data_IF_285046749476
#
_entry.id   IF_285046749476
#
_cell.length_a   1.000
_cell.length_b   1.000
_cell.length_c   1.000
_cell.angle_alpha   90.00
_cell.angle_beta   90.00
_cell.angle_gamma   90.00
#
_symmetry.space_group_name_H-M   'P 1'
#
loop_
_entity.id
_entity.type
_entity.pdbx_description
1 polymer ?
#
# COMPACT_ATOMS: atom_id res chain seq x y z
N UNK A 1 -31.52 21.52 -41.56
CA UNK A 1 -30.16 21.89 -42.00
C UNK A 1 -28.78 21.24 -43.03
N UNK A 2 -28.12 22.47 -43.43
CA UNK A 2 -27.70 22.43 -44.29
C UNK A 2 -26.62 21.10 -44.15
N UNK A 3 -26.01 19.83 -45.31
CA UNK A 3 -24.79 19.15 -44.71
C UNK A 3 -23.99 20.00 -44.26
N UNK A 4 -23.21 20.65 -44.42
CA UNK A 4 -21.99 21.48 -44.03
C UNK A 4 -22.47 21.93 -42.40
N UNK A 5 -23.20 22.05 -41.81
CA UNK A 5 -23.52 22.46 -40.44
C UNK A 5 -23.73 21.29 -40.01
N UNK A 6 -24.02 20.02 -40.39
CA UNK A 6 -24.18 18.52 -40.01
C UNK A 6 -22.70 18.11 -39.59
N UNK A 7 -21.72 18.78 -40.63
CA UNK A 7 -20.46 18.08 -40.57
C UNK A 7 -19.74 18.72 -40.00
N UNK A 8 -19.36 19.98 -39.56
CA UNK A 8 -18.77 20.82 -38.77
C UNK A 8 -19.07 20.54 -37.61
N UNK A 9 -20.64 20.11 -36.79
CA UNK A 9 -21.35 20.04 -35.47
C UNK A 9 -20.40 18.42 -34.98
N UNK A 10 -20.19 17.32 -36.14
CA UNK A 10 -19.37 16.38 -35.48
C UNK A 10 -17.92 16.78 -35.74
N UNK A 11 -17.29 17.27 -36.73
CA UNK A 11 -16.08 17.86 -36.32
C UNK A 11 -15.84 18.33 -34.83
N UNK A 12 -16.32 19.03 -34.38
CA UNK A 12 -16.58 19.99 -32.96
C UNK A 12 -16.74 19.05 -32.00
N UNK A 13 -17.62 18.41 -32.16
CA UNK A 13 -17.94 17.21 -30.58
C UNK A 13 -16.83 16.30 -30.86
N UNK A 14 -16.20 15.80 -31.75
CA UNK A 14 -15.19 14.95 -32.07
C UNK A 14 -13.76 15.44 -31.01
N UNK A 15 -13.14 16.66 -31.47
CA UNK A 15 -12.38 17.49 -31.33
C UNK A 15 -12.13 17.50 -29.18
N UNK A 16 -13.89 17.85 -29.07
CA UNK A 16 -14.17 18.47 -27.58
C UNK A 16 -13.97 17.09 -26.63
N UNK A 17 -14.20 16.15 -27.05
CA UNK A 17 -14.56 14.67 -27.02
C UNK A 17 -12.44 14.08 -26.76
N UNK A 18 -11.97 14.34 -27.76
CA UNK A 18 -10.72 13.82 -27.71
C UNK A 18 -9.61 15.29 -26.90
N UNK A 19 -10.07 16.37 -26.77
CA UNK A 19 -9.37 17.58 -25.93
C UNK A 19 -9.70 16.79 -24.55
N UNK A 20 -11.14 16.55 -24.35
CA UNK A 20 -11.34 16.17 -23.06
C UNK A 20 -10.53 14.84 -22.76
N UNK A 21 -10.48 13.76 -22.85
CA UNK A 21 -10.02 12.43 -23.07
C UNK A 21 -8.12 13.23 -22.78
N UNK A 22 -7.76 13.84 -23.47
CA UNK A 22 -6.47 13.95 -23.76
C UNK A 22 -6.06 14.90 -21.91
N UNK A 23 -7.17 15.85 -21.67
CA UNK A 23 -6.84 16.65 -20.33
C UNK A 23 -7.13 15.65 -19.57
N UNK A 24 -7.81 14.72 -19.20
CA UNK A 24 -7.84 13.67 -18.67
C UNK A 24 -6.66 12.26 -18.13
N UNK A 25 -6.39 12.09 -19.33
CA UNK A 25 -5.43 11.17 -19.51
C UNK A 25 -3.53 12.27 -19.10
N UNK A 26 -3.76 13.42 -19.15
CA UNK A 26 -2.43 14.24 -18.91
C UNK A 26 -2.43 14.65 -17.20
N UNK A 27 -3.77 14.61 -16.59
CA UNK A 27 -4.06 14.38 -15.30
C UNK A 27 -3.89 13.32 -14.34
N UNK A 28 -4.03 11.97 -15.53
CA UNK A 28 -3.85 10.98 -14.45
C UNK A 28 -1.96 10.32 -14.80
N UNK A 29 -1.73 11.20 -15.75
CA UNK A 29 -0.18 10.64 -16.03
C UNK A 29 0.67 11.81 -15.43
N UNK A 30 -0.18 13.17 -14.95
CA UNK A 30 0.85 13.81 -13.60
C UNK A 30 0.91 13.38 -12.11
N UNK A 31 -0.41 11.95 -12.22
CA UNK A 31 -0.48 10.81 -10.96
C UNK A 31 0.99 10.23 -10.56
N UNK A 32 1.56 10.06 -12.16
CA UNK A 32 3.08 9.05 -12.04
C UNK A 32 4.24 9.84 -11.94
N UNK A 33 4.36 10.81 -12.59
CA UNK A 33 5.49 11.55 -13.34
C UNK A 33 5.90 12.85 -11.96
N UNK A 34 6.47 12.69 -10.68
CA UNK A 34 7.19 13.44 -10.42
C UNK A 34 8.53 13.91 -10.96
N UNK A 35 8.76 14.99 -10.86
CA UNK A 35 10.39 15.57 -11.46
C UNK A 35 11.72 14.58 -10.97
N UNK A 36 11.89 13.98 -11.94
CA UNK A 36 13.36 13.17 -11.89
C UNK A 36 14.56 14.29 -11.01
N UNK A 37 14.85 14.69 -10.11
CA UNK A 37 15.53 15.77 -9.84
C UNK A 37 16.80 14.42 -9.27
N UNK A 38 17.91 14.52 -9.96
CA UNK A 38 19.51 14.05 -9.89
C UNK A 38 19.90 14.67 -8.57
N UNK A 39 19.78 14.21 -7.49
CA UNK A 39 20.89 14.48 -6.05
C UNK A 39 22.01 13.71 -6.15
N UNK A 40 22.95 14.54 -5.72
CA UNK A 40 24.36 14.06 -6.26
C UNK A 40 24.72 12.95 -5.17
N UNK A 41 25.34 12.13 -5.11
CA UNK A 41 26.36 11.09 -4.10
C UNK A 41 26.67 11.78 -2.82
N UNK A 42 26.38 11.38 -1.66
CA UNK A 42 27.06 11.74 -0.70
C UNK A 42 27.67 10.49 -0.14
N UNK A 43 28.98 10.40 -0.01
CA UNK A 43 29.61 9.44 0.31
C UNK A 43 29.49 8.64 1.55
N UNK A 44 30.35 7.31 1.82
CA UNK A 44 30.01 6.81 3.09
C UNK A 44 30.20 7.20 4.09
N UNK A 45 29.87 6.34 5.39
CA UNK A 45 30.46 6.30 6.73
C UNK A 45 29.84 5.22 7.32
N UNK A 46 31.24 4.27 7.58
CA UNK A 46 31.05 2.88 8.44
C UNK A 46 30.15 2.53 9.27
N UNK A 47 29.33 1.70 9.79
CA UNK A 47 30.19 0.38 10.89
C UNK A 47 29.01 -0.64 10.45
N UNK A 48 29.45 -2.06 10.39
CA UNK A 48 28.71 -2.80 9.43
C UNK A 48 28.67 -3.98 10.59
N UNK A 49 28.87 -3.75 11.87
CA UNK A 49 28.23 -4.54 13.45
C UNK A 49 26.96 -4.33 14.04
N UNK A 50 26.10 -3.19 14.19
CA UNK A 50 25.20 -3.15 14.47
C UNK A 50 24.05 -3.53 13.53
N UNK A 51 24.27 -3.89 12.26
CA UNK A 51 23.44 -4.22 11.28
C UNK A 51 23.01 -5.57 11.25
N UNK A 52 23.65 -6.47 12.17
CA UNK A 52 23.21 -8.23 12.31
C UNK A 52 22.05 -8.53 13.25
N UNK A 53 21.82 -7.45 14.05
CA UNK A 53 21.23 -7.77 15.42
C UNK A 53 19.57 -7.01 14.79
N UNK A 54 19.33 -5.98 14.65
CA UNK A 54 18.01 -5.31 13.74
C UNK A 54 17.98 -6.12 12.71
N UNK A 55 18.93 -7.19 12.03
CA UNK A 55 17.97 -7.87 11.28
C UNK A 55 17.40 -9.30 11.16
N UNK A 56 17.61 -9.39 12.88
CA UNK A 56 17.01 -10.79 13.33
C UNK A 56 15.61 -10.79 13.77
N UNK A 57 14.50 -9.51 13.79
CA UNK A 57 13.48 -9.62 14.24
C UNK A 57 12.49 -10.35 13.29
N UNK A 58 12.58 -10.30 12.12
CA UNK A 58 12.35 -11.86 11.11
C UNK A 58 12.92 -12.48 10.21
N UNK A 59 13.52 -14.01 10.43
CA UNK A 59 14.20 -14.95 9.95
C UNK A 59 14.03 -14.90 8.34
N UNK A 60 12.85 -14.24 7.88
CA UNK A 60 12.46 -14.20 6.08
C UNK A 60 11.88 -12.58 6.48
N UNK A 61 12.40 -12.77 5.10
CA UNK A 61 11.82 -11.19 4.44
C UNK A 61 11.61 -11.12 3.34
N UNK A 62 10.97 -10.04 2.43
CA UNK A 62 10.68 -10.05 1.03
C UNK A 62 11.57 -8.85 0.70
N UNK A 63 12.61 -9.06 -0.09
CA UNK A 63 14.08 -7.53 -0.15
C UNK A 63 13.22 -7.41 -1.62
N UNK A 64 13.09 -5.68 -1.15
CA UNK A 64 12.93 -5.15 -2.53
C UNK A 64 13.83 -4.19 -2.74
N UNK A 65 14.32 -4.47 -3.58
CA UNK A 65 15.89 -3.93 -4.70
C UNK A 65 15.65 -3.04 -5.31
N UNK A 66 14.21 -3.08 -6.21
CA UNK A 66 14.29 -2.40 -7.20
C UNK A 66 12.41 -1.65 -7.33
N UNK A 67 12.03 -1.12 -8.02
CA UNK A 67 10.72 -0.62 -8.63
C UNK A 67 10.41 -1.73 -9.32
N UNK A 68 9.37 -3.06 -9.17
CA UNK A 68 9.00 -4.04 -9.86
C UNK A 68 9.04 -5.21 -8.95
N UNK A 69 9.93 -4.86 -7.59
CA UNK A 69 10.25 -6.23 -7.18
C UNK A 69 8.96 -5.99 -6.05
N UNK A 70 7.82 -7.08 -6.03
CA UNK A 70 6.65 -7.39 -5.36
C UNK A 70 6.29 -9.00 -5.05
N UNK A 71 5.42 -8.80 -3.87
CA UNK A 71 4.67 -10.31 -4.09
C UNK A 71 3.43 -10.09 -4.72
N UNK A 72 3.17 -10.75 -5.35
CA UNK A 72 1.53 -10.76 -5.80
C UNK A 72 0.62 -11.85 -5.18
N UNK A 73 -0.52 -11.95 -4.98
CA UNK A 73 -1.57 -12.72 -4.61
C UNK A 73 -3.04 -12.92 -5.47
N UNK A 74 -3.22 -13.71 -6.52
CA UNK A 74 -4.01 -14.21 -7.29
C UNK A 74 -5.39 -12.89 -6.91
N UNK A 75 -6.40 -12.52 -7.35
CA UNK A 75 -7.19 -12.08 -6.92
C UNK A 75 -8.48 -13.18 -6.26
N UNK A 76 -8.88 -12.94 -4.71
CA UNK A 76 -9.86 -13.16 -4.14
C UNK A 76 -10.93 -12.05 -3.56
N UNK A 77 -12.40 -12.66 -3.59
CA UNK A 77 -12.86 -11.81 -2.85
C UNK A 77 -13.08 -11.86 -1.72
N UNK A 78 -12.04 -12.65 -1.07
CA UNK A 78 -12.38 -12.84 0.73
C UNK A 78 -11.27 -11.68 0.79
N UNK A 79 -10.33 -11.13 0.16
CA UNK A 79 -9.65 -9.73 0.46
C UNK A 79 -10.02 -8.46 -0.07
N UNK A 80 -11.32 -8.30 -0.59
CA UNK A 80 -11.76 -7.21 -0.38
C UNK A 80 -13.06 -7.39 0.87
N UNK A 81 -12.56 -6.11 1.32
CA UNK A 81 -13.86 -5.34 2.42
C UNK A 81 -15.73 -5.64 2.10
N UNK A 82 -15.89 -6.22 2.90
CA UNK A 82 -17.68 -6.72 2.77
C UNK A 82 -18.13 -5.77 3.01
N UNK A 83 -19.46 -5.74 3.23
CA UNK A 83 -20.87 -4.92 4.07
C UNK A 83 -21.04 -5.78 5.41
N UNK A 84 -21.02 -4.71 6.13
CA UNK A 84 -21.11 -4.74 7.71
C UNK A 84 -19.81 -5.91 8.61
N UNK A 85 -18.86 -5.72 7.62
CA UNK A 85 -17.35 -6.34 8.07
C UNK A 85 -16.79 -5.10 8.57
N UNK A 86 -16.33 -5.37 9.39
CA UNK A 86 -14.61 -4.62 9.73
C UNK A 86 -13.33 -4.69 8.88
N UNK A 87 -12.61 -4.06 8.50
CA UNK A 87 -11.35 -4.43 7.62
C UNK A 87 -10.18 -4.32 8.14
N UNK A 88 -9.19 -5.02 8.65
CA UNK A 88 -8.28 -4.41 8.84
C UNK A 88 -6.70 -4.69 7.92
N UNK A 89 -5.98 -3.99 7.81
CA UNK A 89 -4.82 -4.57 7.19
C UNK A 89 -3.58 -4.26 7.90
N UNK A 90 -2.12 -5.40 7.86
CA UNK A 90 -1.01 -4.71 8.75
C UNK A 90 0.33 -5.24 7.76
N UNK A 91 1.44 -4.30 7.41
CA UNK A 91 2.29 -4.20 7.05
C UNK A 91 3.40 -4.05 8.05
N UNK A 92 4.61 -5.06 7.52
CA UNK A 92 5.92 -4.74 8.63
C UNK A 92 6.67 -4.46 7.46
N UNK A 93 7.32 -3.06 7.62
CA UNK A 93 8.65 -3.05 6.55
C UNK A 93 9.67 -2.45 7.43
N UNK A 94 11.22 -2.79 6.24
CA UNK A 94 12.43 -2.32 6.83
C UNK A 94 12.98 -0.90 5.51
N UNK A 95 12.85 0.23 5.75
CA UNK A 95 13.19 0.86 4.36
C UNK A 95 14.60 1.04 4.64
N UNK A 96 15.24 0.59 3.57
CA UNK A 96 16.69 0.96 3.02
C UNK A 96 17.15 2.33 3.84
N UNK A 97 16.96 3.41 3.57
CA UNK A 97 16.88 4.50 3.70
C UNK A 97 15.74 5.43 3.40
N UNK A 98 16.27 7.04 3.59
CA UNK A 98 15.12 7.80 3.78
C UNK A 98 14.30 7.72 2.91
N UNK A 99 13.17 8.14 2.38
CA UNK A 99 11.94 8.48 1.68
C UNK A 99 12.67 9.83 0.83
N UNK A 100 12.55 10.07 -0.69
CA UNK A 100 12.88 11.06 -1.33
C UNK A 100 11.59 12.23 -0.90
N UNK A 101 11.72 13.21 -1.53
CA UNK A 101 10.83 14.14 -1.62
C UNK A 101 10.06 13.66 -3.40
N UNK A 102 8.81 13.76 -2.91
CA UNK A 102 7.96 12.90 -4.24
C UNK A 102 8.16 11.52 -4.29
N UNK A 103 8.45 10.91 -3.23
CA UNK A 103 8.90 9.56 -3.03
C UNK A 103 6.83 8.80 -2.70
N UNK A 104 6.54 8.38 -3.17
CA UNK A 104 5.12 7.57 -3.25
C UNK A 104 5.41 6.14 -2.98
N UNK A 105 5.58 5.38 -1.81
CA UNK A 105 6.17 3.99 -1.21
C UNK A 105 4.96 3.65 -0.76
N UNK A 106 4.26 3.09 -2.40
CA UNK A 106 2.67 2.26 -1.88
C UNK A 106 3.04 0.48 -1.50
N UNK A 107 3.25 0.20 -0.51
CA UNK A 107 3.29 -1.07 0.25
C UNK A 107 2.30 -2.18 0.01
N UNK A 108 1.07 -2.12 0.02
CA UNK A 108 0.19 -2.67 -0.62
C UNK A 108 -0.70 -1.77 -1.38
N UNK A 109 -1.41 -2.83 -2.18
CA UNK A 109 -2.31 -2.19 -2.87
C UNK A 109 -3.23 -3.74 -3.79
N UNK A 110 -4.43 -3.16 -4.32
CA UNK A 110 -5.52 -3.96 -4.97
C UNK A 110 -6.13 -3.02 -5.73
N UNK A 111 -6.15 -2.47 -6.81
CA UNK A 111 -6.40 -1.60 -7.36
C UNK A 111 -6.96 -1.76 -9.15
N UNK A 112 -7.88 -1.05 -9.45
CA UNK A 112 -7.81 -1.41 -11.07
C UNK A 112 -8.43 0.06 -11.28
N UNK A 113 -7.95 0.30 -12.54
CA UNK A 113 -7.90 1.26 -13.00
C UNK A 113 -8.93 1.43 -14.08
N UNK A 114 -9.90 2.65 -13.87
CA UNK A 114 -11.27 2.44 -15.31
C UNK A 114 -10.91 3.96 -15.88
N UNK A 115 -11.09 4.34 -16.96
CA UNK A 115 -11.47 5.26 -18.03
C UNK A 115 -11.23 6.93 -17.05
N UNK A 116 -12.63 6.54 -16.07
CA UNK A 116 -12.73 8.19 -15.26
C UNK A 116 -12.45 8.00 -13.88
N UNK A 117 -12.33 6.61 -13.12
CA UNK A 117 -11.30 6.55 -11.77
C UNK A 117 -11.12 5.62 -11.61
N UNK A 118 -10.52 5.13 -10.09
CA UNK A 118 -9.96 3.92 -9.46
C UNK A 118 -10.27 3.64 -8.55
N UNK A 119 -10.90 2.07 -8.68
CA UNK A 119 -11.60 1.26 -7.83
C UNK A 119 -10.06 0.28 -6.76
N UNK A 120 -10.81 0.21 -5.71
CA UNK A 120 -9.97 -1.01 -4.94
C UNK A 120 -9.28 0.65 -3.78
N UNK A 121 -7.99 -0.47 -3.21
CA UNK A 121 -7.47 0.27 -2.20
C UNK A 121 -6.13 0.25 -2.09
N UNK A 122 -5.41 1.23 -1.70
CA UNK A 122 -3.89 1.09 -1.95
C UNK A 122 -3.28 1.67 -0.34
N UNK A 123 -2.34 1.19 0.56
CA UNK A 123 -1.56 1.98 1.47
C UNK A 123 0.10 1.86 1.51
N UNK A 124 0.33 2.90 1.83
CA UNK A 124 1.82 3.32 2.08
C UNK A 124 1.81 4.12 2.59
N UNK A 125 3.27 5.33 1.86
CA UNK A 125 3.72 6.52 2.59
C UNK A 125 4.01 7.37 1.76
N UNK A 126 3.59 8.53 1.81
CA UNK A 126 4.42 9.57 0.56
C UNK A 126 5.44 10.74 1.45
N UNK A 127 6.21 10.77 0.41
CA UNK A 127 7.11 12.20 1.24
C UNK A 127 6.74 13.82 0.37
N UNK A 128 6.08 14.68 1.18
CA UNK A 128 5.76 16.37 1.31
C UNK A 128 6.55 16.81 1.89
N UNK A 129 8.02 17.37 0.81
CA UNK A 129 8.67 18.06 1.33
C UNK A 129 9.64 17.06 2.75
N UNK A 130 9.90 17.53 3.66
CA UNK A 130 10.42 17.01 4.82
C UNK A 130 9.74 16.07 5.66
N UNK A 131 8.61 15.86 5.39
CA UNK A 131 7.33 15.39 6.15
C UNK A 131 6.63 13.99 4.98
N UNK A 132 7.05 12.71 6.12
CA UNK A 132 6.34 11.51 5.66
C UNK A 132 4.78 11.55 6.25
N UNK A 133 3.66 11.16 5.42
CA UNK A 133 2.60 10.90 6.28
C UNK A 133 2.25 9.19 5.28
N UNK A 134 1.16 8.82 6.20
CA UNK A 134 0.45 7.77 5.57
C UNK A 134 -0.27 7.94 4.97
N UNK A 135 -0.67 7.04 3.47
CA UNK A 135 -1.63 7.29 2.80
C UNK A 135 -2.52 6.25 2.24
N UNK A 136 -3.29 6.46 2.12
CA UNK A 136 -4.71 5.22 1.69
C UNK A 136 -5.60 5.83 0.35
N UNK A 137 -5.32 4.97 -0.52
CA UNK A 137 -6.59 5.36 -1.49
C UNK A 137 -7.38 4.22 -0.68
N UNK A 138 -8.74 4.31 -0.81
CA UNK A 138 -10.47 3.53 -0.77
C UNK A 138 -11.15 4.09 -1.53
N UNK A 139 -11.38 3.73 -2.84
CA UNK A 139 -12.58 3.59 -3.61
C UNK A 139 -13.44 2.77 -4.12
N UNK A 140 -14.51 2.96 -4.44
CA UNK A 140 -15.65 1.64 -4.73
C UNK A 140 -15.56 1.88 -6.43
N UNK A 141 -16.22 0.74 -6.84
CA UNK A 141 -16.89 0.53 -8.48
C UNK A 141 -17.95 1.61 -9.11
N UNK A 142 -18.34 2.48 -8.13
CA UNK A 142 -18.90 3.60 -8.22
C UNK A 142 -18.38 5.04 -8.52
N UNK A 143 -16.78 4.98 -7.93
CA UNK A 143 -16.11 6.00 -7.84
C UNK A 143 -16.28 6.91 -6.95
N UNK A 144 -16.76 6.30 -5.76
CA UNK A 144 -16.80 6.77 -4.55
C UNK A 144 -15.91 6.41 -3.98
N UNK A 145 -15.49 7.82 -2.63
CA UNK A 145 -14.57 7.38 -1.94
C UNK A 145 -12.85 8.37 -2.01
N UNK A 146 -11.71 8.29 -1.76
CA UNK A 146 -10.63 9.43 -2.62
C UNK A 146 -9.12 8.59 -1.95
N UNK A 147 -7.99 9.58 -1.51
CA UNK A 147 -7.11 9.44 -1.04
C UNK A 147 -7.28 9.92 0.14
N UNK A 148 -6.41 9.52 1.32
CA UNK A 148 -6.55 10.33 2.75
C UNK A 148 -4.99 10.39 2.87
N UNK A 149 -4.88 11.36 3.84
CA UNK A 149 -3.84 11.27 4.33
C UNK A 149 -3.11 11.68 5.77
N UNK A 150 -2.45 11.05 6.32
CA UNK A 150 -2.50 10.87 8.37
C UNK A 150 -1.30 12.16 8.67
N UNK A 151 -1.72 12.09 10.00
CA UNK A 151 -0.73 13.05 10.40
C UNK A 151 0.41 12.47 10.31
N UNK A 152 1.43 13.32 10.20
CA UNK A 152 3.18 13.01 9.88
C UNK A 152 3.95 11.78 10.72
N UNK A 153 4.65 10.83 10.37
CA UNK A 153 5.46 9.86 10.77
C UNK A 153 6.33 10.07 10.32
N UNK A 154 7.39 9.54 11.27
CA UNK A 154 8.85 9.41 11.42
C UNK A 154 9.19 8.13 10.99
N UNK A 155 10.16 7.69 9.88
CA UNK A 155 10.42 6.80 8.68
C UNK A 155 11.94 6.54 9.25
N UNK A 156 12.09 5.88 10.40
CA UNK A 156 13.16 5.35 10.64
C UNK A 156 14.03 3.98 9.18
N UNK A 157 15.18 5.22 9.15
CA UNK A 157 15.93 4.04 8.15
C UNK A 157 16.69 2.95 9.03
N UNK A 158 16.49 1.50 7.93
CA UNK A 158 17.13 0.29 8.81
C UNK A 158 16.13 -0.16 9.67
N UNK A 159 15.11 0.39 10.54
CA UNK A 159 14.29 -0.33 11.41
C UNK A 159 13.11 -0.74 10.66
N UNK A 160 12.92 -1.81 11.68
CA UNK A 160 11.12 -2.40 11.65
C UNK A 160 10.30 -0.86 11.88
N UNK A 161 9.48 -0.91 10.94
CA UNK A 161 8.15 -0.33 11.31
C UNK A 161 6.68 -1.32 10.91
N UNK A 162 5.96 -1.44 11.95
CA UNK A 162 4.77 -2.01 11.46
C UNK A 162 3.65 -0.73 10.98
N UNK A 163 2.68 -0.63 9.90
CA UNK A 163 1.81 0.17 9.95
C UNK A 163 0.47 -0.72 10.10
N UNK A 164 -0.10 -0.12 10.62
CA UNK A 164 -2.16 -0.75 10.55
C UNK A 164 -2.90 -0.09 10.22
N UNK A 165 -3.53 -0.50 9.44
CA UNK A 165 -5.15 0.04 8.97
C UNK A 165 -6.03 -0.49 9.49
N UNK A 166 -7.09 0.24 10.16
CA UNK A 166 -8.66 -0.09 10.12
C UNK A 166 -9.26 0.89 9.52
N UNK A 167 -10.37 -0.16 9.07
CA UNK A 167 -11.56 0.59 8.54
C UNK A 167 -12.97 0.12 9.04
N UNK A 168 -13.90 0.94 9.57
CA UNK A 168 -15.26 0.16 10.44
C UNK A 168 -16.22 0.59 9.83
N UNK A 169 -16.98 -0.22 10.01
CA UNK A 169 -18.67 0.02 9.32
C UNK A 169 -18.38 0.86 7.83
N UNK A 170 -17.46 0.28 6.62
CA UNK A 170 -17.23 0.86 5.86
C UNK A 170 -16.99 2.18 5.85
N UNK A 171 -17.06 3.02 6.61
CA UNK A 171 -16.78 4.92 7.05
C UNK A 171 -15.84 5.39 8.35
N UNK A 172 -15.11 4.78 9.28
CA UNK A 172 -14.35 4.98 9.57
C UNK A 172 -13.01 4.70 9.37
N UNK A 173 -11.65 5.39 8.95
CA UNK A 173 -10.59 4.74 8.60
C UNK A 173 -9.56 5.43 9.77
N UNK A 174 -8.76 4.36 9.87
CA UNK A 174 -7.50 4.66 11.18
C UNK A 174 -6.80 4.59 10.89
N UNK A 175 -5.07 4.89 11.21
CA UNK A 175 -4.15 4.42 10.93
C UNK A 175 -3.13 4.44 12.24
N UNK A 176 -2.56 3.70 12.62
CA UNK A 176 -1.54 3.53 12.88
C UNK A 176 -0.25 3.19 12.87
N UNK A 177 1.21 3.29 13.83
CA UNK A 177 2.15 3.06 13.41
C UNK A 177 3.21 2.03 14.87
N UNK A 178 4.06 1.64 14.71
CA UNK A 178 5.07 0.57 15.93
C UNK A 178 6.04 0.71 14.86
N UNK A 179 6.96 1.49 15.91
CA UNK A 179 8.41 1.45 15.41
C UNK A 179 9.10 0.56 16.86
N UNK A 180 10.20 -0.16 16.56
CA UNK A 180 10.77 -1.28 17.09
C UNK A 180 12.16 0.04 17.23
N UNK A 181 12.91 0.37 18.61
CA UNK A 181 14.22 0.98 18.63
C UNK A 181 14.70 -0.24 18.90
N UNK A 182 15.88 0.39 18.90
CA UNK A 182 17.51 0.13 18.75
C UNK A 182 17.36 -0.92 20.55
N UNK A 183 16.98 -0.48 21.39
CA UNK A 183 17.06 -1.42 22.73
C UNK A 183 16.05 -1.98 22.51
N UNK A 184 15.57 -2.79 21.59
CA UNK A 184 14.34 -3.64 21.30
C UNK A 184 13.15 -3.16 22.27
N UNK A 185 12.63 -1.46 22.42
CA UNK A 185 11.46 -1.12 22.65
C UNK A 185 10.91 -1.08 21.63
N UNK A 186 8.97 -0.88 21.93
CA UNK A 186 8.02 -0.48 20.80
C UNK A 186 7.58 0.73 21.22
N UNK A 187 7.82 1.50 20.12
CA UNK A 187 7.03 2.95 20.04
C UNK A 187 5.49 3.01 19.23
N UNK A 188 4.75 3.08 20.06
CA UNK A 188 3.30 3.20 19.21
C UNK A 188 2.80 4.28 19.07
N UNK A 189 2.19 4.68 18.06
CA UNK A 189 1.91 6.30 17.51
C UNK A 189 0.18 5.60 16.86
N UNK A 190 -0.68 6.93 17.01
CA UNK A 190 -1.60 7.45 16.41
C UNK A 190 -1.75 8.27 15.59
N UNK A 191 -1.83 8.22 14.26
CA UNK A 191 -1.62 9.05 13.05
C UNK A 191 -3.35 10.03 12.97
N UNK A 192 -4.05 9.59 13.33
CA UNK A 192 -5.24 9.93 13.51
C UNK A 192 -6.71 8.89 12.21
N UNK A 193 -7.46 9.88 12.04
CA UNK A 193 -8.48 8.87 11.42
C UNK A 193 -9.87 9.72 10.55
N UNK A 194 -10.35 9.49 9.11
CA UNK A 194 -10.78 9.99 8.73
C UNK A 194 -12.13 9.29 8.76
N UNK A 195 -13.51 10.20 8.74
CA UNK A 195 -14.79 9.57 8.56
C UNK A 195 -15.41 10.16 7.31
N UNK A 196 -15.61 8.71 6.41
CA UNK A 196 -16.29 9.00 4.96
C UNK A 196 -18.24 9.44 5.08
N UNK A 197 -18.46 10.39 4.36
CA UNK A 197 -19.72 10.94 4.12
C UNK A 197 -20.92 9.80 4.70
N UNK A 198 -20.42 8.50 3.21
CA UNK A 198 -21.24 7.21 3.44
C UNK A 198 -20.37 6.41 3.13
N UNK A 199 -20.63 5.07 3.80
CA UNK A 199 -19.93 3.76 3.63
C UNK A 199 -19.49 3.41 1.94
N UNK A 200 -18.20 3.15 2.11
CA UNK A 200 -18.10 2.88 0.89
C UNK A 200 -16.96 1.40 0.68
N UNK A 201 -16.82 0.65 0.00
CA UNK A 201 -16.24 -0.73 -0.55
C UNK A 201 -15.64 -1.02 -1.68
N UNK A 202 -14.88 -0.61 -1.53
CA UNK A 202 -13.19 -1.13 -2.72
C UNK A 202 -13.39 -2.55 -2.76
N UNK A 203 -13.61 -2.34 -4.20
CA UNK A 203 -13.71 -3.33 -5.13
C UNK A 203 -12.76 -3.00 -6.43
N UNK A 204 -11.60 -4.25 -6.20
CA UNK A 204 -11.10 -4.24 -7.55
C UNK A 204 -11.11 -5.67 -8.52
N UNK A 205 -12.52 -5.96 -8.72
CA UNK A 205 -12.81 -7.34 -9.52
C UNK A 205 -11.51 -7.75 -10.57
N UNK A 206 -11.27 -8.96 -10.23
CA UNK A 206 -10.02 -9.57 -10.74
C UNK A 206 -8.68 -9.26 -11.09
N UNK A 207 -8.41 -8.21 -10.32
CA UNK A 207 -7.02 -7.45 -9.92
C UNK A 207 -6.12 -7.86 -8.65
N UNK A 208 -5.36 -8.83 -8.96
CA UNK A 208 -4.40 -9.76 -7.63
C UNK A 208 -3.68 -7.96 -6.44
N UNK A 209 -4.27 -8.97 -5.06
CA UNK A 209 -3.13 -7.80 -4.13
C UNK A 209 -1.68 -8.11 -4.61
N UNK A 210 -1.19 -6.60 -4.49
CA UNK A 210 0.40 -6.84 -4.79
C UNK A 210 0.89 -5.95 -3.35
N UNK A 211 1.73 -6.71 -2.56
CA UNK A 211 2.52 -6.32 -1.88
C UNK A 211 4.14 -6.16 -2.27
N UNK A 212 4.53 -4.79 -1.70
CA UNK A 212 6.27 -4.27 -1.97
C UNK A 212 5.63 -3.33 -3.05
N UNK A 213 7.19 -2.90 -3.99
CA UNK A 213 7.02 -1.93 -4.67
C UNK A 213 6.30 -2.00 -5.74
N UNK A 214 5.38 -1.85 -6.24
CA UNK A 214 4.91 -1.49 -7.85
C UNK A 214 5.98 -1.02 -8.42
N UNK A 215 5.87 -0.81 -9.86
CA UNK A 215 6.51 -0.61 -11.39
C UNK A 215 6.96 1.21 -10.89
N UNK A 216 6.11 1.79 -10.24
CA UNK A 216 5.51 3.51 -9.80
C UNK A 216 6.71 3.41 -8.57
N UNK A 217 6.46 2.70 -7.81
CA UNK A 217 7.17 2.68 -6.72
C UNK A 217 8.65 3.07 -5.99
N UNK A 218 8.84 3.81 -5.79
CA UNK A 218 10.63 4.17 -5.20
C UNK A 218 11.13 3.56 -3.78
N UNK A 219 10.23 2.57 -3.15
CA UNK A 219 10.50 1.75 -1.79
C UNK A 219 12.00 1.26 -2.20
N UNK A 220 12.47 0.86 -1.54
CA UNK A 220 13.82 -0.05 -1.65
C UNK A 220 14.04 -0.74 0.39
N UNK A 221 14.19 -1.66 0.30
CA UNK A 221 14.16 -2.18 1.74
C UNK A 221 13.71 -3.78 2.13
N UNK A 222 12.99 -3.96 2.92
CA UNK A 222 12.43 -5.35 3.23
C UNK A 222 10.76 -5.14 3.09
N UNK A 223 10.53 -6.64 3.01
CA UNK A 223 8.76 -6.40 4.19
C UNK A 223 8.99 -7.89 5.20
N UNK A 224 8.35 -7.67 5.58
CA UNK A 224 8.41 -8.44 7.24
C UNK A 224 6.91 -9.27 6.85
N UNK A 225 6.12 -9.16 7.98
CA UNK A 225 4.57 -10.22 7.98
C UNK A 225 3.97 -8.99 7.40
N UNK A 226 2.86 -9.45 7.14
CA UNK A 226 1.86 -8.48 6.33
C UNK A 226 0.15 -9.95 6.60
N UNK A 227 -0.77 -8.97 6.46
CA UNK A 227 -2.01 -9.71 6.27
C UNK A 227 -3.38 -9.18 6.23
N UNK A 228 -4.40 -9.88 6.22
CA UNK A 228 -5.35 -8.86 6.10
C UNK A 228 -6.72 -9.48 6.91
N UNK A 229 -7.10 -8.78 8.09
CA UNK A 229 -8.09 -9.27 8.81
C UNK A 229 -9.71 -8.60 8.63
N UNK A 230 -10.70 -9.64 8.24
CA UNK A 230 -11.97 -9.11 7.85
C UNK A 230 -12.94 -10.12 8.96
N UNK A 231 -13.92 -8.96 9.62
CA UNK A 231 -14.84 -9.51 10.43
C UNK A 231 -15.85 -8.93 11.22
N UNK A 232 -16.54 -9.07 11.94
CA UNK A 232 -18.06 -8.31 12.75
C UNK A 232 -17.27 -7.91 13.65
N UNK A 233 -17.61 -6.49 13.50
CA UNK A 233 -17.37 -5.61 15.14
C UNK A 233 -15.57 -5.72 15.72
N UNK A 234 -14.78 -5.57 14.97
CA UNK A 234 -13.16 -6.13 15.48
C UNK A 234 -12.88 -4.69 16.10
N UNK A 235 -13.54 -3.53 15.89
CA UNK A 235 -13.30 -2.18 16.20
C UNK A 235 -13.22 -2.29 17.54
N UNK A 236 -14.44 -3.03 18.33
CA UNK A 236 -14.41 -2.84 20.16
C UNK A 236 -12.68 -3.83 20.65
N UNK A 237 -12.03 -4.23 19.68
CA UNK A 237 -10.88 -5.18 20.05
C UNK A 237 -9.50 -4.84 18.99
N UNK A 238 -9.73 -3.56 18.13
CA UNK A 238 -8.85 -3.86 17.55
C UNK A 238 -7.55 -3.31 18.09
N UNK A 239 -7.45 -2.38 19.08
CA UNK A 239 -6.29 -2.31 20.30
C UNK A 239 -5.85 -3.69 20.54
N UNK A 240 -6.27 -4.70 20.73
CA UNK A 240 -6.09 -5.54 20.88
C UNK A 240 -4.93 -6.70 20.10
N UNK A 241 -6.03 -6.41 19.01
CA UNK A 241 -5.80 -7.25 17.87
C UNK A 241 -4.36 -6.89 17.26
N UNK A 242 -3.87 -5.50 17.44
CA UNK A 242 -2.46 -4.49 17.25
C UNK A 242 -1.71 -4.89 17.71
N UNK A 243 -2.26 -5.11 18.96
CA UNK A 243 -0.89 -5.16 20.25
C UNK A 243 -0.88 -6.94 19.98
N UNK A 244 -1.19 -8.01 19.39
CA UNK A 244 -0.85 -9.21 19.11
C UNK A 244 -0.18 -9.32 17.72
N UNK A 245 -0.69 -8.33 17.05
CA UNK A 245 -0.02 -8.31 15.43
C UNK A 245 1.66 -7.90 15.96
N UNK A 246 1.58 -7.28 16.53
CA UNK A 246 3.19 -6.09 17.21
C UNK A 246 3.99 -7.60 17.80
N UNK A 247 3.23 -8.04 18.48
CA UNK A 247 3.68 -9.20 19.67
C UNK A 247 4.92 -10.47 19.33
N UNK A 248 3.40 -10.61 18.23
CA UNK A 248 3.16 -12.16 17.64
C UNK A 248 3.23 -11.98 15.97
N UNK A 249 4.05 -11.41 15.27
CA UNK A 249 4.05 -10.79 13.88
C UNK A 249 4.47 -12.43 12.81
N UNK A 250 5.09 -13.44 13.89
CA UNK A 250 5.04 -14.62 13.31
C UNK A 250 4.19 -15.89 13.36
N UNK A 251 2.88 -15.62 14.65
CA UNK A 251 2.07 -16.42 14.87
C UNK A 251 0.86 -16.37 14.30
N UNK A 252 -0.08 -16.82 13.54
CA UNK A 252 -1.53 -16.35 13.71
C UNK A 252 -2.19 -17.16 14.55
N UNK A 253 -1.90 -18.11 15.59
CA UNK A 253 -2.96 -18.74 16.67
C UNK A 253 -3.32 -17.94 17.56
N UNK A 254 -2.82 -16.79 17.56
CA UNK A 254 -2.79 -15.73 18.60
C UNK A 254 -3.30 -14.40 18.20
N UNK A 255 -3.39 -14.55 16.51
CA UNK A 255 -4.02 -12.76 16.31
C UNK A 255 -5.04 -12.72 16.13
N UNK A 256 -5.74 -13.56 15.47
CA UNK A 256 -7.35 -13.33 16.16
C UNK A 256 -8.00 -14.69 15.96
N UNK A 257 -9.70 -15.24 15.76
CA UNK A 257 -9.90 -15.85 15.76
C UNK A 257 -9.70 -16.79 14.34
N UNK A 258 -9.96 -17.67 13.83
CA UNK A 258 -8.99 -18.44 12.67
C UNK A 258 -9.64 -17.88 11.75
N UNK A 259 -11.02 -17.52 11.98
CA UNK A 259 -12.04 -17.23 10.70
C UNK A 259 -12.00 -15.34 10.30
N UNK A 260 -11.55 -14.55 10.99
CA UNK A 260 -11.32 -13.43 11.10
C UNK A 260 -10.03 -12.85 10.30
N UNK A 261 -9.00 -13.92 9.83
CA UNK A 261 -7.64 -13.62 9.54
C UNK A 261 -7.96 -14.31 8.23
N UNK A 262 -8.61 -13.60 6.85
CA UNK A 262 -8.35 -13.73 5.98
C UNK A 262 -6.93 -13.60 4.09
N UNK A 263 -6.31 -13.24 5.23
CA UNK A 263 -4.71 -13.48 4.71
C UNK A 263 -3.74 -13.58 6.02
N UNK A 264 -2.55 -14.30 5.46
CA UNK A 264 -1.30 -14.14 6.99
C UNK A 264 -0.32 -14.55 6.38
N UNK A 265 0.66 -13.75 5.72
CA UNK A 265 2.17 -14.06 5.28
C UNK A 265 3.00 -13.61 5.76
N UNK A 266 3.53 -14.61 7.03
CA UNK A 266 4.91 -14.07 7.63
C UNK A 266 6.25 -13.51 6.98
N UNK A 267 6.61 -14.75 6.09
CA UNK A 267 8.20 -15.32 5.17
C UNK A 267 7.68 -14.41 3.57
N UNK A 268 6.87 -13.75 3.49
CA UNK A 268 6.54 -13.62 1.88
C UNK A 268 6.67 -15.18 0.92
N UNK A 269 6.56 -15.81 1.65
CA UNK A 269 6.56 -17.40 0.51
C UNK A 269 5.01 -17.92 0.81
N UNK A 270 4.44 -17.81 1.95
CA UNK A 270 2.95 -18.76 1.22
C UNK A 270 1.74 -17.69 2.85
N UNK A 271 0.66 -17.88 2.15
CA UNK A 271 -0.20 -17.29 3.18
C UNK A 271 -0.69 -18.82 4.00
N UNK A 272 -0.71 -18.22 5.59
CA UNK A 272 -0.75 -19.35 6.55
C UNK A 272 -2.07 -19.43 6.93
N UNK A 273 -3.30 -18.60 6.61
CA UNK A 273 -4.44 -18.26 6.44
C UNK A 273 -4.95 -19.77 6.46
N UNK A 274 -6.24 -19.78 6.94
CA UNK A 274 -7.25 -20.80 6.35
C UNK A 274 -8.03 -20.65 5.07
N UNK A 275 -7.31 -20.22 4.07
CA UNK A 275 -7.88 -19.64 3.00
C UNK A 275 -6.18 -19.86 1.79
N UNK A 276 -5.66 -20.00 2.80
CA UNK A 276 -4.33 -20.50 1.60
C UNK A 276 -4.10 -20.24 0.40
N UNK A 277 -4.32 -18.34 -0.11
CA UNK A 277 -3.47 -17.94 -1.06
C UNK A 277 -2.93 -18.14 -1.84
N UNK A 278 -2.64 -18.38 -3.01
CA UNK A 278 -1.15 -18.30 -4.10
C UNK A 278 -0.60 -17.49 -3.75
N UNK A 279 0.85 -17.54 -2.77
CA UNK A 279 1.56 -16.41 -3.02
C UNK A 279 2.71 -16.70 -4.63
N UNK A 280 3.17 -15.71 -4.86
CA UNK A 280 3.89 -15.04 -6.02
C UNK A 280 5.09 -14.15 -6.06
N UNK A 281 6.47 -14.32 -5.75
CA UNK A 281 7.32 -13.55 -5.80
C UNK A 281 7.82 -13.21 -7.02
N UNK A 282 7.58 -11.50 -7.70
CA UNK A 282 8.07 -11.03 -9.03
C UNK A 282 9.53 -10.22 -8.44
N UNK A 283 10.34 -10.49 -9.18
CA UNK A 283 11.51 -10.06 -8.66
C UNK A 283 12.49 -9.35 -10.31
N UNK A 284 12.71 -8.29 -10.20
CA UNK A 284 13.27 -7.70 -11.85
C UNK A 284 15.10 -8.02 -12.03
N UNK A 285 14.92 -9.07 -13.03
CA UNK A 285 16.28 -9.10 -13.21
C UNK A 285 17.00 -7.76 -13.93
N UNK A 286 18.66 -7.73 -13.44
CA UNK A 286 19.11 -6.67 -13.52
C UNK A 286 19.98 -6.99 -14.88
N UNK A 287 19.90 -8.31 -14.91
CA UNK A 287 20.78 -8.50 -16.31
C UNK A 287 20.47 -8.29 -17.61
N UNK A 288 18.93 -8.34 -17.91
CA UNK A 288 19.13 -7.66 -18.84
C UNK A 288 18.51 -6.12 -19.65
N UNK A 289 19.43 -5.53 -18.63
CA UNK A 289 19.31 -3.65 -18.83
C UNK A 289 20.08 -3.20 -19.28
N UNK A 290 21.35 -4.15 -19.78
CA UNK A 290 22.94 -3.71 -20.00
C UNK A 290 23.14 -3.37 -22.04
N UNK A 291 22.04 -3.29 -22.20
CA UNK A 291 21.97 -3.53 -23.70
C UNK A 291 20.92 -2.64 -24.58
N UNK A 292 20.17 -1.81 -23.72
CA UNK A 292 20.16 -0.53 -24.95
C UNK A 292 20.32 0.53 -24.65
#
# INVERSE_FOLDING_TARGET
>A
MSPVKIFLLRITLFFGAFLLAAVIVFQASSFFSGPIHSSPVIEQATHDEADEESERRFPKTFRVRTGGDFISLNHSPDLEPARGEDFGLFVWIRPRGLLKEGDNSIFVAKLKAHLEFVSGYSFGIIRRGEVDRPALFWGDIRGQGGKFLFSDIVVPPKEWMLLTLGVFQGQRVVVHSVTTTPEGGTSRVFHGSHILDQPVYPSADKEPLIVGALKSGLYRGELGPFGILIGENFEKNWNQIRTVIEDNALSQSEIVSKNEVMLFVPDGQGDLSAFQHEVKASKVDRKNRKGK
#
